data_IF_164498963811
#
_entry.id   IF_164498963811
#
_cell.length_a   1.000
_cell.length_b   1.000
_cell.length_c   1.000
_cell.angle_alpha   90.00
_cell.angle_beta   90.00
_cell.angle_gamma   90.00
#
_symmetry.space_group_name_H-M   'P 1'
#
loop_
_entity.id
_entity.type
_entity.pdbx_description
1 polymer ?
#
# COMPACT_ATOMS: atom_id res chain seq x y z
N UNK A 1 -1.38 -0.81 -2.51
CA UNK A 1 -2.01 -1.85 -2.60
C UNK A 1 -1.40 -2.82 -2.88
N UNK A 2 -1.62 -4.04 -1.62
CA UNK A 2 -0.95 -5.44 -1.70
C UNK A 2 -1.91 -6.89 -1.71
N UNK A 3 -1.83 -6.82 -2.38
CA UNK A 3 -3.17 -8.51 -2.51
C UNK A 3 -1.88 -9.75 -1.90
N UNK A 4 -2.41 -10.50 -1.82
CA UNK A 4 -2.03 -11.88 -1.34
C UNK A 4 -0.77 -12.30 -2.66
N UNK A 5 0.23 -12.54 -1.71
CA UNK A 5 1.01 -13.78 -2.29
C UNK A 5 1.41 -14.52 -3.17
N UNK A 6 1.64 -14.39 -4.73
CA UNK A 6 1.66 -15.36 -5.94
C UNK A 6 0.15 -14.70 -6.85
N UNK A 7 -0.47 -13.33 -6.46
CA UNK A 7 -1.22 -12.70 -7.13
C UNK A 7 -1.07 -12.33 -8.48
N UNK A 8 -1.68 -12.67 -9.79
CA UNK A 8 -0.95 -12.51 -11.21
C UNK A 8 -0.84 -10.86 -11.06
N UNK A 9 0.47 -11.06 -12.14
CA UNK A 9 -0.08 -9.34 -12.40
C UNK A 9 -1.17 -8.90 -13.06
N UNK A 10 -1.59 -9.91 -13.99
CA UNK A 10 -3.46 -9.48 -14.12
C UNK A 10 -4.13 -9.09 -13.91
N UNK A 11 -4.25 -10.07 -12.74
CA UNK A 11 -5.28 -9.49 -11.49
C UNK A 11 -5.10 -8.58 -10.64
N UNK A 12 -4.07 -7.84 -10.35
CA UNK A 12 -3.17 -6.97 -9.98
C UNK A 12 -3.87 -5.84 -11.16
N UNK A 13 -3.24 -5.54 -12.26
CA UNK A 13 -4.35 -4.94 -13.00
C UNK A 13 -5.21 -4.58 -13.23
N UNK A 14 -6.02 -5.70 -12.98
CA UNK A 14 -7.92 -5.85 -13.06
C UNK A 14 -8.55 -4.79 -11.82
N UNK A 15 -7.75 -5.37 -10.88
CA UNK A 15 -7.80 -4.57 -9.35
C UNK A 15 -7.73 -3.25 -9.60
N UNK A 16 -6.94 -2.85 -9.74
CA UNK A 16 -6.32 -1.49 -9.53
C UNK A 16 -7.27 -0.94 -10.83
N UNK A 17 -7.41 -1.19 -11.68
CA UNK A 17 -8.59 -0.71 -12.67
C UNK A 17 -9.76 0.02 -12.04
N UNK A 18 -10.25 -0.73 -11.34
CA UNK A 18 -11.29 -1.02 -9.97
C UNK A 18 -11.35 0.42 -9.19
N UNK A 19 -9.96 0.20 -8.18
CA UNK A 19 -9.13 1.11 -7.80
C UNK A 19 -9.30 2.42 -7.85
N UNK A 20 -9.10 2.52 -9.41
CA UNK A 20 -8.92 3.67 -9.98
C UNK A 20 -10.47 4.42 -10.61
N UNK A 21 -11.06 3.44 -10.57
CA UNK A 21 -12.70 4.01 -10.68
C UNK A 21 -13.23 4.39 -9.36
N UNK A 22 -13.11 4.16 -8.16
CA UNK A 22 -13.14 4.75 -6.83
C UNK A 22 -12.55 5.43 -7.08
N UNK A 23 -11.70 5.61 -6.55
CA UNK A 23 -10.54 7.27 -6.57
C UNK A 23 -11.75 7.93 -7.21
N UNK A 24 -11.85 8.00 -8.87
CA UNK A 24 -12.20 8.61 -9.46
C UNK A 24 -13.76 9.27 -9.15
N UNK A 25 -14.48 8.79 -8.46
CA UNK A 25 -15.57 9.32 -8.00
C UNK A 25 -15.41 10.22 -6.58
N UNK A 26 -13.95 10.69 -6.41
CA UNK A 26 -13.71 11.70 -5.09
C UNK A 26 -13.65 12.97 -5.95
N UNK A 27 -14.51 14.26 -5.61
CA UNK A 27 -14.30 15.48 -6.16
C UNK A 27 -13.00 15.89 -6.97
N UNK A 28 -12.06 15.82 -6.23
CA UNK A 28 -10.89 16.01 -6.09
C UNK A 28 -9.79 15.20 -6.82
N UNK A 29 -9.97 14.06 -7.23
CA UNK A 29 -9.28 13.49 -8.03
C UNK A 29 -9.01 13.14 -9.61
N UNK A 30 -8.25 14.16 -10.04
CA UNK A 30 -7.55 14.78 -11.25
C UNK A 30 -6.95 13.38 -12.47
N UNK A 31 -6.06 13.42 -11.68
CA UNK A 31 -5.71 12.24 -12.62
C UNK A 31 -5.29 11.20 -11.55
N UNK A 32 -4.90 9.47 -12.29
CA UNK A 32 -4.76 8.49 -11.65
C UNK A 32 -3.17 7.52 -12.06
N UNK A 33 -2.46 7.07 -11.67
CA UNK A 33 -1.66 6.41 -12.13
C UNK A 33 -1.62 5.29 -11.33
N UNK A 34 -1.16 4.10 -11.97
CA UNK A 34 -1.34 2.67 -12.19
C UNK A 34 0.13 2.12 -11.78
N UNK A 35 1.20 1.69 -11.04
CA UNK A 35 2.32 0.91 -11.51
C UNK A 35 2.52 -0.75 -10.50
N UNK A 36 2.05 -1.80 -10.87
CA UNK A 36 1.77 -3.26 -10.62
C UNK A 36 3.00 -4.05 -10.57
N UNK A 37 3.88 -4.31 -9.88
CA UNK A 37 5.32 -4.97 -9.20
C UNK A 37 6.47 -3.93 -9.61
N UNK A 38 7.17 -4.01 -10.77
CA UNK A 38 8.46 -3.36 -10.44
C UNK A 38 9.01 -2.56 -12.12
N UNK A 39 9.50 -1.95 -11.72
CA UNK A 39 9.89 -1.26 -13.41
C UNK A 39 11.42 -2.02 -13.52
N UNK A 40 11.46 -2.15 -14.92
CA UNK A 40 12.85 -3.30 -15.31
C UNK A 40 13.88 -2.75 -15.04
N UNK A 41 14.28 -1.53 -15.27
CA UNK A 41 15.65 -0.92 -14.02
C UNK A 41 15.39 -0.16 -13.00
N UNK A 42 14.09 -0.50 -12.29
CA UNK A 42 13.87 0.22 -11.30
C UNK A 42 14.75 -0.45 -9.74
N UNK A 43 14.97 0.22 -8.71
CA UNK A 43 15.96 -0.28 -7.32
C UNK A 43 14.40 -1.44 -6.74
N UNK A 44 13.09 -1.22 -6.64
CA UNK A 44 12.40 -1.71 -6.30
C UNK A 44 12.06 -3.07 -6.91
N UNK A 45 12.34 -3.80 -5.59
CA UNK A 45 12.06 -5.33 -5.18
C UNK A 45 10.60 -6.22 -5.57
N UNK A 46 10.04 -5.09 -6.00
CA UNK A 46 8.10 -6.02 -5.41
C UNK A 46 7.62 -6.75 -6.27
N UNK A 47 6.66 -7.44 -6.12
CA UNK A 47 5.97 -8.73 -6.97
C UNK A 47 4.58 -8.07 -6.93
N UNK A 48 4.38 -8.95 -8.76
CA UNK A 48 3.28 -8.44 -9.25
C UNK A 48 1.91 -8.57 -7.94
N UNK A 49 1.97 -8.74 -7.05
CA UNK A 49 0.77 -8.92 -5.95
C UNK A 49 0.89 -7.53 -5.15
N UNK A 50 2.12 -6.31 -5.45
CA UNK A 50 2.13 -5.43 -4.96
C UNK A 50 1.79 -4.43 -6.43
N UNK A 51 0.97 -2.87 -5.84
CA UNK A 51 0.37 -2.00 -6.85
C UNK A 51 0.69 -0.91 -6.50
N UNK A 52 1.51 -0.17 -6.80
CA UNK A 52 1.17 1.36 -6.46
C UNK A 52 0.11 2.39 -7.12
N UNK A 53 -0.72 3.29 -6.70
CA UNK A 53 -1.39 4.17 -7.08
C UNK A 53 -1.14 5.47 -7.22
N UNK A 54 -0.93 6.21 -8.16
CA UNK A 54 -0.55 7.61 -7.61
C UNK A 54 -1.85 8.64 -8.03
N UNK A 55 -2.17 9.23 -6.96
CA UNK A 55 -3.14 9.85 -7.11
C UNK A 55 -3.00 11.58 -6.96
N UNK A 56 -3.54 12.35 -8.29
CA UNK A 56 -3.28 13.70 -8.38
C UNK A 56 -4.38 14.37 -7.90
N UNK A 57 -4.43 14.78 -6.28
CA UNK A 57 -5.86 15.72 -6.31
C UNK A 57 -5.54 17.43 -6.38
N UNK A 58 -6.87 18.07 -6.92
CA UNK A 58 -6.90 18.79 -7.12
C UNK A 58 -7.23 20.02 -6.04
N UNK A 59 -7.32 21.17 -6.50
CA UNK A 59 -7.47 22.27 -5.54
C UNK A 59 -9.27 21.90 -4.81
N UNK A 60 -9.37 21.84 -3.49
CA UNK A 60 -10.21 21.53 -2.67
C UNK A 60 -10.78 22.49 -1.84
N UNK A 61 -12.07 22.62 -1.47
CA UNK A 61 -12.45 23.38 -0.61
C UNK A 61 -12.30 22.76 0.60
N UNK A 62 -12.13 21.57 0.49
CA UNK A 62 -12.55 20.49 2.12
C UNK A 62 -10.70 20.52 2.38
N UNK A 63 -10.88 20.41 3.84
CA UNK A 63 -9.63 20.28 4.40
C UNK A 63 -9.19 18.65 3.71
N UNK A 64 -7.81 18.80 3.85
CA UNK A 64 -6.83 17.07 2.93
C UNK A 64 -7.20 16.08 3.80
N UNK A 65 -7.21 16.40 5.46
CA UNK A 65 -7.80 15.31 5.89
C UNK A 65 -8.99 14.30 5.59
N UNK A 66 -10.35 15.36 5.26
CA UNK A 66 -11.36 15.20 5.07
C UNK A 66 -11.32 14.54 3.51
N UNK A 67 -10.73 15.13 3.04
CA UNK A 67 -10.76 13.86 1.05
C UNK A 67 -10.04 12.80 1.90
N UNK A 68 -8.72 12.63 2.26
CA UNK A 68 -8.15 11.78 2.69
C UNK A 68 -9.27 10.42 3.09
N UNK A 69 -10.18 10.92 4.16
CA UNK A 69 -11.04 9.89 4.67
C UNK A 69 -12.09 9.62 3.69
N UNK A 70 -12.34 9.98 2.86
CA UNK A 70 -12.88 10.12 1.68
C UNK A 70 -12.78 8.91 0.93
N UNK A 71 -11.35 8.85 0.44
CA UNK A 71 -10.39 7.90 -0.13
C UNK A 71 -10.62 6.73 0.93
N UNK A 72 -10.22 6.71 1.71
CA UNK A 72 -10.33 5.55 2.74
C UNK A 72 -12.01 4.60 2.86
N UNK A 73 -12.89 5.40 2.89
CA UNK A 73 -13.59 4.95 2.86
C UNK A 73 -14.67 4.04 1.66
N UNK A 74 -13.89 4.80 0.16
CA UNK A 74 -14.41 4.06 -0.73
C UNK A 74 -13.04 2.80 -0.97
N UNK A 75 -12.34 3.19 -0.58
CA UNK A 75 -10.77 1.93 -0.84
C UNK A 75 -11.47 0.64 0.35
N UNK A 76 -12.09 0.73 1.48
CA UNK A 76 -12.95 0.49 2.36
C UNK A 76 -13.46 -1.15 1.70
N UNK A 77 -14.23 -0.53 0.92
CA UNK A 77 -15.19 -1.51 0.31
C UNK A 77 -14.77 -2.34 -0.87
N UNK A 78 -13.95 -1.90 -0.87
CA UNK A 78 -12.56 -3.49 -1.77
C UNK A 78 -12.21 -4.51 -0.60
N UNK A 79 -12.62 -5.02 -0.94
CA UNK A 79 -12.59 -6.59 0.37
C UNK A 79 -11.20 -7.49 -0.63
N UNK A 80 -10.21 -8.19 0.40
CA UNK A 80 -9.04 -8.87 0.13
C UNK A 80 -8.00 -8.25 -0.16
N UNK A 81 -7.58 -7.42 0.12
CA UNK A 81 -6.85 -6.00 -0.49
C UNK A 81 -6.24 -5.38 1.16
N UNK A 82 -4.87 -4.76 1.05
CA UNK A 82 -4.70 -3.86 1.98
C UNK A 82 -4.15 -2.80 1.28
N UNK A 83 -4.49 -1.60 1.79
CA UNK A 83 -4.72 -0.07 1.36
C UNK A 83 -3.43 0.55 2.78
N UNK A 84 -2.52 1.07 1.48
CA UNK A 84 -1.60 1.83 2.44
C UNK A 84 -2.17 3.60 1.62
N UNK A 85 -2.20 4.43 2.21
CA UNK A 85 -2.21 5.90 1.76
C UNK A 85 -1.37 7.33 2.17
N UNK A 86 -0.63 7.07 1.30
CA UNK A 86 0.38 7.90 1.61
C UNK A 86 0.84 9.31 0.90
N UNK A 87 1.56 10.07 1.58
CA UNK A 87 2.48 11.30 0.38
C UNK A 87 3.94 10.99 -0.33
N UNK A 88 3.57 10.84 -1.39
CA UNK A 88 5.00 10.71 -2.05
C UNK A 88 6.39 10.99 -1.67
N UNK A 89 6.52 12.00 -0.95
CA UNK A 89 7.72 12.47 -0.07
C UNK A 89 7.59 11.51 1.53
N UNK A 90 6.46 11.15 1.85
CA UNK A 90 6.77 10.59 2.91
C UNK A 90 7.50 8.97 3.00
N UNK A 91 6.53 8.49 1.59
CA UNK A 91 6.70 7.39 1.67
C UNK A 91 8.20 7.20 0.97
N UNK A 92 8.47 8.22 0.38
CA UNK A 92 10.50 7.57 -0.45
C UNK A 92 11.00 7.71 0.76
N UNK A 93 10.76 8.45 1.46
CA UNK A 93 11.74 8.88 3.20
C UNK A 93 11.67 8.03 4.14
N UNK A 94 10.55 7.21 4.28
CA UNK A 94 10.40 6.17 4.77
C UNK A 94 10.97 5.05 4.56
N UNK A 95 10.83 4.39 2.83
CA UNK A 95 11.64 3.63 2.19
C UNK A 95 12.99 3.80 2.48
N UNK A 96 13.56 4.52 2.40
CA UNK A 96 14.80 5.36 2.28
C UNK A 96 15.45 4.84 3.98
N UNK A 97 14.85 5.67 4.84
CA UNK A 97 15.03 5.99 6.37
C UNK A 97 15.34 4.22 7.14
N UNK A 98 13.98 3.11 6.81
CA UNK A 98 13.96 2.03 7.40
C UNK A 98 13.54 1.18 6.69
N UNK A 99 13.11 0.96 5.67
CA UNK A 99 12.75 0.21 4.52
C UNK A 99 10.86 -0.40 4.69
N UNK A 100 10.58 0.95 5.94
CA UNK A 100 9.23 0.30 6.50
C UNK A 100 8.26 1.44 7.51
N UNK A 101 6.98 1.68 7.38
CA UNK A 101 6.10 2.71 7.37
C UNK A 101 5.89 3.51 9.37
N UNK A 102 6.44 1.88 10.09
CA UNK A 102 5.90 1.43 10.98
C UNK A 102 6.76 2.61 12.00
N UNK A 103 6.05 3.11 13.20
CA UNK A 103 6.46 3.63 14.11
C UNK A 103 7.53 2.73 15.04
N UNK A 104 6.73 1.48 14.95
CA UNK A 104 7.79 0.96 15.72
C UNK A 104 7.89 -0.41 15.04
N UNK A 105 9.34 -0.99 14.63
CA UNK A 105 9.81 -2.06 14.03
C UNK A 105 10.72 -2.78 14.88
N UNK A 106 9.83 -4.67 14.59
CA UNK A 106 10.35 -5.01 15.50
C UNK A 106 10.92 -6.38 14.24
N UNK A 107 12.43 -6.37 14.24
CA UNK A 107 12.99 -7.49 13.34
C UNK A 107 13.79 -8.50 14.36
N UNK A 108 13.39 -10.12 13.48
CA UNK A 108 13.95 -11.10 14.50
C UNK A 108 14.59 -11.53 13.24
N UNK A 109 15.62 -11.86 14.06
CA UNK A 109 16.95 -12.39 13.00
C UNK A 109 17.72 -13.80 13.62
N UNK A 110 17.32 -14.65 12.41
CA UNK A 110 17.64 -16.33 12.53
C UNK A 110 18.39 -16.74 11.41
N UNK A 111 18.93 -17.60 11.55
CA UNK A 111 18.97 -18.89 10.07
C UNK A 111 17.66 -19.71 9.73
N UNK A 112 16.50 -20.04 10.51
CA UNK A 112 15.42 -20.40 10.11
C UNK A 112 14.25 -19.99 9.62
N UNK A 113 13.51 -19.81 8.71
CA UNK A 113 12.68 -19.01 8.48
C UNK A 113 11.23 -19.58 8.88
N UNK A 114 11.41 -21.11 9.36
CA UNK A 114 9.85 -21.24 9.93
C UNK A 114 9.28 -21.23 11.33
N UNK A 115 10.98 -20.70 12.21
CA UNK A 115 11.12 -20.80 13.52
C UNK A 115 10.98 -18.83 13.49
N UNK A 116 11.44 -18.01 12.40
CA UNK A 116 11.16 -16.97 12.55
C UNK A 116 9.98 -16.44 12.19
N UNK A 117 8.91 -17.37 11.00
CA UNK A 117 7.77 -16.72 11.28
C UNK A 117 6.74 -17.11 12.41
N UNK A 118 7.29 -18.43 12.81
CA UNK A 118 6.15 -18.44 14.26
C UNK A 118 7.23 -17.40 15.15
N UNK A 119 7.73 -16.97 15.26
CA UNK A 119 8.29 -16.14 16.44
C UNK A 119 7.64 -14.36 15.57
N UNK A 120 7.73 -14.63 14.52
CA UNK A 120 7.16 -13.10 13.91
C UNK A 120 5.44 -13.24 14.89
N UNK A 121 5.51 -14.16 14.71
CA UNK A 121 3.49 -14.29 14.63
C UNK A 121 3.04 -14.47 16.44
N UNK A 122 4.20 -15.14 16.92
CA UNK A 122 4.03 -14.37 18.70
C UNK A 122 3.90 -13.08 18.87
N UNK A 123 5.33 -12.42 18.35
CA UNK A 123 5.43 -10.93 18.59
C UNK A 123 4.23 -10.36 18.13
N UNK A 124 3.55 -10.39 16.99
CA UNK A 124 2.85 -9.64 16.23
C UNK A 124 1.48 -10.18 17.44
N UNK A 125 0.86 -10.71 17.86
CA UNK A 125 0.02 -11.63 19.03
C UNK A 125 0.27 -10.87 20.40
N UNK A 126 1.38 -10.53 20.95
CA UNK A 126 1.69 -9.72 22.18
C UNK A 126 1.31 -8.25 21.95
N UNK A 127 2.02 -7.23 20.39
CA UNK A 127 1.75 -6.18 19.97
C UNK A 127 0.46 -5.77 19.48
N UNK A 128 -0.56 -6.50 19.15
CA UNK A 128 -1.51 -6.38 19.13
C UNK A 128 -2.96 -5.84 20.27
N UNK A 129 -2.53 -6.68 21.22
CA UNK A 129 -2.90 -6.32 22.84
C UNK A 129 -3.07 -4.53 23.22
#
# INVERSE_FOLDING_TARGET
MIGVPGMSLEESMRVGAIVQDRLRQVPETRKTAQRSGRAELGEDTFGPNMTELDVNLGASARRRDEVIDDVRQRLGEITGFNFRIMQFISERIEETLSGTTATVVVKVFGPDLEVLQSKAAEVQSVMAG
#
